data_IF_751588432557
#
_entry.id   IF_751588432557
#
_cell.length_a   1.000
_cell.length_b   1.000
_cell.length_c   1.000
_cell.angle_alpha   90.00
_cell.angle_beta   90.00
_cell.angle_gamma   90.00
#
_symmetry.space_group_name_H-M   'P 1'
#
loop_
_entity.id
_entity.type
_entity.pdbx_description
1 polymer ?
#
# COMPACT_ATOMS: atom_id res chain seq x y z
N UNK A 1 59.86 -8.13 -50.79
CA UNK A 1 58.62 -7.58 -50.22
C UNK A 1 57.69 -8.29 -49.15
N UNK A 2 57.95 -8.26 -47.96
CA UNK A 2 57.67 -8.71 -47.38
C UNK A 2 56.49 -8.15 -46.35
N UNK A 3 55.18 -8.67 -46.49
CA UNK A 3 54.21 -7.86 -45.90
C UNK A 3 54.01 -8.28 -44.45
N UNK A 4 54.11 -7.51 -43.47
CA UNK A 4 53.87 -7.53 -41.76
C UNK A 4 52.34 -6.81 -41.89
N UNK A 5 51.65 -8.61 -41.29
CA UNK A 5 50.22 -8.28 -40.82
C UNK A 5 50.53 -7.93 -39.26
N UNK A 6 49.84 -6.51 -38.83
CA UNK A 6 49.75 -6.57 -37.37
C UNK A 6 48.41 -7.05 -37.24
N UNK A 7 48.43 -7.67 -36.30
CA UNK A 7 47.00 -8.04 -34.94
C UNK A 7 46.83 -7.11 -34.70
N UNK A 8 45.39 -6.21 -34.20
CA UNK A 8 45.39 -5.53 -33.64
C UNK A 8 44.15 -6.45 -32.43
N UNK A 9 44.88 -6.78 -30.95
CA UNK A 9 43.95 -7.23 -30.00
C UNK A 9 42.98 -6.18 -29.34
N UNK A 10 41.85 -6.27 -30.02
CA UNK A 10 40.66 -5.23 -29.22
C UNK A 10 40.40 -6.06 -27.97
N UNK A 11 40.96 -5.58 -26.34
CA UNK A 11 40.62 -5.82 -25.17
C UNK A 11 39.51 -5.20 -24.72
N UNK A 12 37.94 -6.10 -25.45
CA UNK A 12 36.75 -5.99 -24.80
C UNK A 12 37.16 -6.32 -23.39
N UNK A 13 37.16 -4.83 -22.84
CA UNK A 13 36.85 -4.63 -21.09
C UNK A 13 35.39 -4.92 -21.06
N UNK A 14 34.80 -5.93 -20.59
CA UNK A 14 33.74 -6.37 -19.70
C UNK A 14 33.65 -5.51 -18.66
N UNK A 15 33.50 -4.28 -18.59
CA UNK A 15 33.11 -3.57 -17.10
C UNK A 15 31.88 -4.56 -16.21
N UNK A 16 31.95 -5.74 -15.93
CA UNK A 16 30.79 -6.24 -15.07
C UNK A 16 30.44 -5.24 -14.29
N UNK A 17 29.40 -4.88 -14.17
CA UNK A 17 28.76 -4.41 -13.07
C UNK A 17 28.00 -5.14 -12.53
N UNK A 18 28.79 -5.03 -11.05
CA UNK A 18 28.51 -5.86 -10.28
C UNK A 18 27.02 -5.72 -9.75
N UNK A 19 25.92 -6.52 -10.05
CA UNK A 19 24.88 -6.29 -9.48
C UNK A 19 24.93 -5.96 -8.11
N UNK A 20 24.97 -4.89 -7.81
CA UNK A 20 24.59 -3.95 -6.32
C UNK A 20 23.23 -4.52 -5.35
N UNK A 21 23.43 -5.43 -4.45
CA UNK A 21 22.29 -6.00 -3.92
C UNK A 21 21.48 -5.16 -3.52
N UNK A 22 20.13 -6.03 -3.23
CA UNK A 22 19.11 -5.21 -2.65
C UNK A 22 19.56 -4.84 -1.03
N UNK A 23 19.03 -3.60 -0.76
CA UNK A 23 19.68 -3.20 0.45
C UNK A 23 18.89 -3.63 1.69
N UNK A 24 19.40 -3.89 2.47
CA UNK A 24 19.20 -4.94 3.76
C UNK A 24 18.32 -3.88 4.68
N UNK A 25 19.26 -2.12 4.74
CA UNK A 25 18.24 -1.35 5.48
C UNK A 25 18.75 -0.11 5.06
N UNK A 26 18.07 0.80 4.74
CA UNK A 26 18.18 2.44 4.32
C UNK A 26 17.74 3.27 4.84
N UNK A 27 17.92 4.61 5.22
CA UNK A 27 17.39 5.70 6.08
C UNK A 27 17.03 6.24 4.78
N UNK A 28 16.17 7.29 5.22
CA UNK A 28 15.52 8.39 3.93
C UNK A 28 15.56 9.40 4.88
N UNK A 29 15.87 10.71 4.02
CA UNK A 29 15.68 11.75 5.41
C UNK A 29 14.98 12.98 3.97
N UNK A 30 13.92 13.84 4.70
CA UNK A 30 12.96 14.64 3.89
C UNK A 30 12.74 16.07 4.60
N UNK A 31 13.01 16.97 3.85
CA UNK A 31 12.32 18.56 5.06
C UNK A 31 11.01 18.21 4.30
N UNK A 32 10.29 17.89 5.95
CA UNK A 32 8.63 17.37 6.08
C UNK A 32 8.08 17.66 7.14
N UNK A 33 7.34 18.11 7.91
CA UNK A 33 6.62 17.57 9.12
C UNK A 33 5.81 16.25 9.10
N UNK A 34 5.64 15.75 7.97
CA UNK A 34 4.98 14.74 7.66
C UNK A 34 5.64 13.15 7.51
N UNK A 35 4.92 12.15 8.53
CA UNK A 35 5.96 10.94 8.40
C UNK A 35 5.52 9.84 7.05
N UNK A 36 6.38 8.89 6.98
CA UNK A 36 6.02 7.83 6.09
C UNK A 36 4.54 7.37 5.82
N UNK A 37 4.07 7.10 5.29
CA UNK A 37 2.85 6.14 5.09
C UNK A 37 2.49 5.46 3.82
N UNK A 38 3.79 5.22 3.04
CA UNK A 38 3.36 4.10 2.22
C UNK A 38 4.78 3.86 1.33
N UNK A 39 5.08 2.98 0.34
CA UNK A 39 6.03 2.29 -0.11
C UNK A 39 5.70 1.53 -1.20
N UNK A 40 6.74 1.35 -2.56
CA UNK A 40 6.25 0.83 -3.42
C UNK A 40 7.77 0.63 -3.97
N UNK A 41 8.28 -0.34 -4.19
CA UNK A 41 9.63 -0.77 -5.10
C UNK A 41 9.30 -0.94 -6.52
N UNK A 42 10.50 -0.56 -7.09
CA UNK A 42 11.05 -0.57 -8.93
C UNK A 42 12.47 -1.20 -8.58
N UNK A 43 12.62 -2.68 -8.64
CA UNK A 43 13.42 -3.69 -8.83
C UNK A 43 14.01 -3.64 -10.05
N UNK A 44 14.03 -2.76 -11.02
CA UNK A 44 13.91 -2.57 -12.58
C UNK A 44 14.88 -1.36 -12.52
N UNK A 45 14.06 -0.43 -12.19
CA UNK A 45 15.15 1.16 -11.84
C UNK A 45 15.63 1.16 -10.26
N UNK A 46 15.95 0.67 -9.74
CA UNK A 46 16.76 -0.24 -8.71
C UNK A 46 16.41 1.67 -7.28
N UNK A 47 14.83 1.49 -7.06
CA UNK A 47 14.15 2.71 -6.05
C UNK A 47 13.36 2.13 -5.35
N UNK A 48 13.30 2.94 -4.06
CA UNK A 48 11.90 2.89 -3.77
C UNK A 48 10.60 4.52 -4.06
N UNK A 49 9.60 4.23 -4.20
CA UNK A 49 8.96 5.44 -4.45
C UNK A 49 7.83 5.11 -2.80
N UNK A 50 7.99 6.80 -2.17
CA UNK A 50 7.87 6.57 -0.60
C UNK A 50 6.66 7.89 -0.70
N UNK A 51 5.21 7.67 -0.23
CA UNK A 51 5.00 8.78 0.40
C UNK A 51 4.95 9.41 1.83
N UNK A 52 4.57 10.33 1.93
CA UNK A 52 4.59 11.32 3.44
C UNK A 52 3.84 12.12 3.08
N UNK A 53 2.76 11.87 3.73
CA UNK A 53 0.90 13.04 3.78
C UNK A 53 1.08 13.48 2.38
N UNK A 54 1.89 14.94 2.46
CA UNK A 54 1.91 15.67 1.32
C UNK A 54 2.72 15.73 0.26
N UNK A 55 3.60 14.57 0.10
CA UNK A 55 4.40 14.68 -0.75
C UNK A 55 4.83 13.09 -1.10
N UNK A 56 5.45 12.83 -2.42
CA UNK A 56 5.86 11.47 -2.68
C UNK A 56 7.22 12.07 -3.49
N UNK A 57 7.96 10.75 -3.05
CA UNK A 57 9.20 10.92 -3.21
C UNK A 57 10.12 9.51 -3.96
N UNK A 58 11.22 9.68 -4.98
CA UNK A 58 11.90 8.64 -5.57
C UNK A 58 13.27 8.53 -4.83
N UNK A 59 13.57 7.50 -4.53
CA UNK A 59 14.64 7.08 -3.46
C UNK A 59 15.57 6.02 -4.15
N UNK A 60 17.12 6.02 -4.45
CA UNK A 60 17.97 4.76 -4.79
C UNK A 60 18.17 4.34 -4.15
N UNK A 61 18.74 2.80 -3.70
CA UNK A 61 18.95 2.17 -3.38
C UNK A 61 20.09 2.22 -1.96
N UNK A 62 20.65 3.50 -1.99
CA UNK A 62 21.54 4.10 -1.08
C UNK A 62 20.53 5.06 -0.22
N UNK A 63 19.74 5.38 -0.29
CA UNK A 63 18.33 6.54 0.47
C UNK A 63 18.59 7.69 -0.43
N UNK A 64 19.39 8.11 -1.34
CA UNK A 64 19.50 9.68 -1.72
C UNK A 64 17.51 9.85 -2.53
N UNK A 65 17.89 10.99 -2.56
CA UNK A 65 16.33 11.40 -3.12
C UNK A 65 16.47 11.84 -4.45
N UNK A 66 16.46 10.75 -5.17
CA UNK A 66 16.22 11.19 -7.13
C UNK A 66 15.41 12.31 -7.37
N UNK A 67 14.29 12.11 -7.15
CA UNK A 67 13.02 13.10 -7.14
C UNK A 67 11.98 13.08 -5.98
N UNK A 68 11.13 14.24 -6.27
CA UNK A 68 10.05 14.50 -5.41
C UNK A 68 9.12 15.05 -5.91
N UNK A 69 7.69 14.61 -5.67
CA UNK A 69 6.33 15.57 -5.83
C UNK A 69 6.27 16.48 -4.39
N UNK A 70 6.20 17.54 -4.07
CA UNK A 70 5.85 18.04 -3.71
C UNK A 70 4.37 18.91 -3.28
N UNK A 71 4.04 19.31 -1.94
CA UNK A 71 2.90 20.24 -1.68
C UNK A 71 1.19 19.52 -2.52
N UNK A 72 1.30 18.19 -2.68
CA UNK A 72 0.39 17.92 -2.45
C UNK A 72 -1.15 18.07 -1.72
N UNK A 73 -2.02 18.41 -2.10
CA UNK A 73 -2.89 19.24 -0.99
C UNK A 73 -3.97 17.96 -0.92
N UNK A 74 -3.60 17.69 -0.18
CA UNK A 74 -4.31 16.04 0.95
C UNK A 74 -3.61 14.92 0.89
N UNK A 75 -4.44 14.17 1.70
CA UNK A 75 -3.62 13.00 2.24
C UNK A 75 -2.76 11.66 1.22
N UNK A 76 -1.57 11.60 1.01
CA UNK A 76 -1.07 10.80 -0.02
C UNK A 76 -1.19 9.52 1.41
N UNK A 77 -1.18 8.46 1.16
CA UNK A 77 -1.18 7.07 1.91
C UNK A 77 -0.62 5.90 1.53
N UNK A 78 -0.59 4.98 1.29
CA UNK A 78 -0.45 3.69 0.61
C UNK A 78 -0.18 3.80 -0.73
N UNK A 79 0.58 2.80 -1.27
CA UNK A 79 1.10 2.46 -2.75
C UNK A 79 1.53 1.30 -3.01
N UNK A 80 1.09 0.63 -4.04
CA UNK A 80 1.77 -0.20 -4.62
C UNK A 80 1.99 0.20 -6.82
N UNK A 81 2.54 -0.66 -7.29
CA UNK A 81 3.89 -0.03 -8.39
C UNK A 81 3.12 -1.49 -9.21
N UNK A 82 2.73 -0.84 -10.70
CA UNK A 82 2.51 -2.18 -11.75
C UNK A 82 3.80 -1.74 -12.64
N UNK A 83 4.68 -3.07 -12.70
CA UNK A 83 5.17 -2.81 -13.53
C UNK A 83 5.34 -3.03 -14.48
N UNK A 84 4.37 -3.27 -15.26
CA UNK A 84 3.72 -3.73 -16.57
C UNK A 84 3.26 -2.33 -17.22
N UNK A 85 2.90 -1.12 -16.81
CA UNK A 85 2.49 -0.38 -17.31
C UNK A 85 3.08 0.70 -16.46
N UNK A 86 4.40 0.77 -15.64
CA UNK A 86 5.12 1.32 -15.04
C UNK A 86 4.70 2.52 -14.51
N UNK A 87 3.36 2.31 -14.05
CA UNK A 87 2.17 3.08 -13.11
C UNK A 87 2.40 3.18 -11.82
N UNK A 88 2.44 4.33 -11.01
CA UNK A 88 2.19 3.86 -9.40
C UNK A 88 0.67 4.38 -8.95
N UNK A 89 0.10 3.56 -7.90
CA UNK A 89 -0.89 3.46 -7.18
C UNK A 89 -1.25 4.24 -6.20
N UNK A 90 -2.24 5.76 -5.93
CA UNK A 90 -1.83 5.88 -4.18
C UNK A 90 -2.98 6.08 -3.67
N UNK A 91 -3.33 5.55 -2.50
CA UNK A 91 -4.82 6.40 -2.02
C UNK A 91 -4.60 8.07 -1.80
N UNK A 92 -5.38 8.44 -2.08
CA UNK A 92 -5.85 10.03 -1.88
C UNK A 92 -6.55 10.57 -1.26
N UNK A 93 -6.51 11.48 -0.37
CA UNK A 93 -7.75 11.87 0.76
C UNK A 93 -7.70 13.32 0.29
N UNK A 94 -8.67 13.87 0.23
CA UNK A 94 -9.37 15.29 0.55
C UNK A 94 -10.38 15.46 1.61
N UNK A 95 -10.04 15.87 3.08
CA UNK A 95 -10.74 15.57 4.46
C UNK A 95 -10.94 16.74 4.37
N UNK A 96 -12.36 16.91 5.17
CA UNK A 96 -13.00 18.09 5.73
C UNK A 96 -12.88 17.93 7.39
N UNK A 97 -12.23 16.81 7.76
CA UNK A 97 -12.17 16.84 8.99
C UNK A 97 -10.36 17.61 9.80
N UNK A 98 -10.02 17.52 11.12
CA UNK A 98 -9.35 17.74 11.66
C UNK A 98 -7.67 17.46 10.79
N UNK A 99 -7.47 16.36 10.14
CA UNK A 99 -6.55 15.90 9.64
C UNK A 99 -6.59 17.08 8.61
N UNK A 100 -7.31 16.76 7.75
CA UNK A 100 -7.74 18.00 6.09
C UNK A 100 -7.22 19.25 6.34
N UNK A 101 -7.88 20.02 7.62
CA UNK A 101 -7.80 21.32 8.18
C UNK A 101 -6.37 21.36 8.54
N UNK A 102 -6.08 20.54 8.74
CA UNK A 102 -4.27 20.74 9.88
C UNK A 102 -3.42 20.57 8.17
N UNK A 103 -3.70 19.70 6.91
CA UNK A 103 -2.29 19.85 6.06
C UNK A 103 -2.85 20.79 5.41
N UNK A 104 -4.62 21.40 4.46
CA UNK A 104 -4.46 22.78 4.20
C UNK A 104 -4.06 24.08 4.97
N UNK A 105 -3.80 24.09 6.39
CA UNK A 105 -3.00 25.19 6.93
C UNK A 105 -1.74 24.67 7.02
N UNK A 106 -1.17 23.81 6.92
CA UNK A 106 0.13 23.68 6.91
C UNK A 106 1.20 24.27 5.74
N UNK A 107 -0.19 23.64 4.26
CA UNK A 107 0.34 24.24 3.01
C UNK A 107 0.19 25.64 2.20
N UNK A 108 -0.92 26.13 3.15
CA UNK A 108 -1.03 27.74 3.13
C UNK A 108 -2.11 27.80 2.05
N UNK A 109 -3.10 26.64 1.99
CA UNK A 109 -4.66 26.24 0.82
C UNK A 109 -5.63 25.83 1.19
N UNK A 110 -6.16 26.46 0.71
CA UNK A 110 -8.32 26.36 1.13
C UNK A 110 -8.21 24.91 1.60
N UNK A 111 -8.93 24.75 2.85
CA UNK A 111 -9.38 24.09 3.66
C UNK A 111 -10.82 23.17 2.46
N UNK A 112 -10.88 21.47 2.23
CA UNK A 112 -12.09 21.05 1.76
C UNK A 112 -13.53 21.07 2.54
N UNK A 113 -14.62 21.73 2.04
CA UNK A 113 -15.74 21.71 2.47
C UNK A 113 -16.48 20.21 2.63
N UNK A 114 -15.98 19.26 1.97
CA UNK A 114 -16.33 18.10 1.60
C UNK A 114 -15.20 16.40 2.16
N UNK A 115 -15.22 15.45 2.59
CA UNK A 115 -14.22 14.57 2.45
C UNK A 115 -14.47 14.01 1.23
N UNK A 116 -13.69 13.76 0.19
CA UNK A 116 -13.21 13.04 -1.10
C UNK A 116 -12.01 12.28 -0.82
N UNK A 117 -12.43 10.95 -1.90
CA UNK A 117 -11.35 9.76 -1.35
C UNK A 117 -10.93 9.75 -3.03
N UNK A 118 -9.58 9.14 -3.81
CA UNK A 118 -9.23 9.07 -4.72
C UNK A 118 -7.83 7.97 -4.83
N UNK A 119 -7.70 7.38 -6.08
CA UNK A 119 -6.84 6.67 -6.17
C UNK A 119 -5.97 8.04 -7.23
N UNK A 120 -5.07 8.52 -6.69
CA UNK A 120 -3.85 8.91 -7.68
C UNK A 120 -2.98 8.22 -8.52
N UNK A 121 -2.81 8.59 -9.76
CA UNK A 121 -1.41 7.79 -10.29
C UNK A 121 -0.64 8.79 -11.02
N UNK A 122 0.51 7.88 -11.02
CA UNK A 122 2.03 8.63 -11.26
C UNK A 122 2.52 7.72 -12.28
N UNK A 123 2.67 8.32 -13.12
CA UNK A 123 4.07 7.87 -14.27
C UNK A 123 5.07 7.95 -13.83
N UNK A 124 5.60 6.71 -13.32
CA UNK A 124 7.14 6.77 -12.78
C UNK A 124 8.04 7.22 -13.56
N UNK A 125 8.17 7.10 -14.99
CA UNK A 125 9.28 7.42 -15.89
C UNK A 125 9.30 8.61 -16.48
N UNK A 126 7.44 9.06 -16.11
CA UNK A 126 7.51 10.67 -17.17
C UNK A 126 7.62 10.57 -18.61
N UNK A 127 8.35 11.57 -19.34
CA UNK A 127 8.33 11.43 -20.44
C UNK A 127 9.12 10.93 -21.40
N UNK A 128 10.04 9.98 -20.16
CA UNK A 128 11.37 9.45 -20.98
C UNK A 128 10.79 7.79 -21.00
N UNK A 129 11.27 7.32 -22.53
CA UNK A 129 11.43 6.09 -23.10
C UNK A 129 12.17 5.03 -22.41
N UNK A 130 12.81 5.43 -20.99
CA UNK A 130 13.96 4.38 -20.52
C UNK A 130 13.48 4.45 -19.16
N UNK A 131 12.81 3.18 -18.34
CA UNK A 131 12.27 2.60 -17.18
C UNK A 131 12.97 3.09 -16.01
N UNK A 132 12.83 4.15 -14.87
CA UNK A 132 13.97 4.44 -14.41
C UNK A 132 14.53 5.93 -14.34
N UNK A 133 14.54 6.36 -15.86
CA UNK A 133 15.62 7.47 -16.26
C UNK A 133 14.92 8.60 -15.98
N UNK A 134 13.32 8.82 -15.67
CA UNK A 134 12.31 9.86 -15.39
C UNK A 134 11.84 10.15 -14.21
N UNK A 135 11.43 11.57 -13.94
CA UNK A 135 11.69 11.89 -12.70
C UNK A 135 9.34 11.72 -12.67
N UNK A 136 8.95 10.72 -11.65
CA UNK A 136 7.52 11.07 -11.62
C UNK A 136 6.64 11.56 -12.12
N UNK A 137 5.44 11.84 -12.25
CA UNK A 137 4.73 12.96 -12.96
C UNK A 137 3.36 12.80 -12.50
N UNK A 138 1.98 13.01 -11.72
CA UNK A 138 0.98 13.05 -11.35
C UNK A 138 0.33 13.05 -13.15
N UNK A 139 -0.10 11.40 -13.03
CA UNK A 139 -1.26 11.50 -14.63
C UNK A 139 -2.48 11.91 -14.18
N UNK A 140 -3.14 11.81 -13.18
CA UNK A 140 -3.96 12.13 -12.58
C UNK A 140 -4.88 11.44 -11.32
N UNK A 141 -6.10 11.81 -10.78
CA UNK A 141 -6.76 11.12 -9.81
C UNK A 141 -7.61 11.09 -10.43
N UNK A 142 -8.67 10.21 -9.07
CA UNK A 142 -9.78 9.55 -9.95
C UNK A 142 -11.14 8.93 -8.84
N UNK A 143 -12.37 9.31 -8.33
CA UNK A 143 -12.91 9.51 -7.24
C UNK A 143 -13.01 8.18 -7.13
N UNK A 144 -13.39 7.66 -5.72
CA UNK A 144 -13.87 6.60 -5.27
C UNK A 144 -14.64 6.64 -4.23
N UNK A 145 -14.96 8.07 -3.94
CA UNK A 145 -15.78 8.24 -2.82
C UNK A 145 -17.24 7.38 -2.79
N UNK A 146 -17.37 7.66 -3.76
CA UNK A 146 -18.82 6.71 -4.27
C UNK A 146 -19.35 5.13 -3.55
N UNK A 147 -18.08 4.48 -3.66
CA UNK A 147 -18.22 2.89 -3.21
C UNK A 147 -17.99 2.82 -1.93
N UNK A 148 -17.64 3.68 -1.14
CA UNK A 148 -17.37 3.75 0.07
C UNK A 148 -18.55 4.65 0.98
N UNK A 149 -19.04 5.31 0.70
CA UNK A 149 -20.31 6.06 1.37
C UNK A 149 -21.11 4.84 1.38
N UNK A 150 -21.45 4.05 1.46
CA UNK A 150 -22.46 2.76 1.87
C UNK A 150 -22.19 2.64 3.00
N UNK A 151 -20.38 3.00 3.56
CA UNK A 151 -20.51 2.45 5.09
C UNK A 151 -20.17 3.89 6.02
N UNK A 152 -20.01 4.60 5.48
CA UNK A 152 -19.67 6.20 6.12
C UNK A 152 -20.41 6.50 7.23
N UNK A 153 -21.36 6.38 7.33
CA UNK A 153 -22.15 6.65 8.57
C UNK A 153 -22.33 5.69 9.58
N UNK A 154 -22.39 4.17 9.08
CA UNK A 154 -22.01 3.11 10.29
C UNK A 154 -21.18 2.72 10.95
N UNK A 155 -20.19 2.20 10.10
CA UNK A 155 -19.26 1.97 10.12
C UNK A 155 -17.91 3.19 10.52
N UNK A 156 -17.98 4.31 9.99
CA UNK A 156 -17.06 5.55 10.65
C UNK A 156 -16.01 5.44 9.58
N UNK A 157 -16.08 5.60 8.53
CA UNK A 157 -15.19 5.21 7.38
C UNK A 157 -13.94 6.34 8.19
N UNK A 158 -12.66 6.01 8.38
CA UNK A 158 -11.29 6.86 8.53
C UNK A 158 -11.02 7.08 6.93
N UNK A 159 -10.93 6.91 5.98
CA UNK A 159 -10.30 6.99 4.78
C UNK A 159 -10.33 5.52 4.00
N UNK A 160 -9.25 6.14 2.96
CA UNK A 160 -8.72 4.87 1.91
C UNK A 160 -6.79 4.63 2.41
N UNK A 161 -6.74 4.09 3.19
CA UNK A 161 -5.42 4.13 3.10
C UNK A 161 -4.84 2.64 2.71
N UNK A 162 -5.64 1.64 2.39
CA UNK A 162 -4.27 0.75 2.02
C UNK A 162 -5.00 0.37 0.40
N UNK A 163 -3.84 0.28 -0.68
CA UNK A 163 -3.76 -0.34 -2.10
C UNK A 163 -2.84 -0.88 -2.16
N UNK A 164 -3.33 -1.88 -3.07
CA UNK A 164 -2.20 -3.19 -3.44
C UNK A 164 -2.84 -4.21 -4.93
N UNK A 165 -1.76 -4.08 -6.13
CA UNK A 165 -2.77 -5.10 -6.59
C UNK A 165 -2.31 -6.23 -7.06
N UNK A 166 -3.13 -7.27 -6.93
CA UNK A 166 -3.07 -8.20 -6.85
C UNK A 166 -3.97 -8.89 -8.25
N UNK A 167 -4.13 -10.37 -8.40
CA UNK A 167 -4.86 -11.44 -8.90
C UNK A 167 -6.56 -11.18 -8.98
N UNK A 168 -7.31 -11.67 -10.09
CA UNK A 168 -8.80 -11.30 -9.39
C UNK A 168 -8.97 -12.17 -8.05
N UNK A 169 -9.66 -11.83 -7.31
CA UNK A 169 -9.94 -13.21 -5.95
C UNK A 169 -10.99 -13.80 -6.70
N UNK A 170 -10.73 -15.29 -6.30
CA UNK A 170 -11.40 -16.48 -6.38
C UNK A 170 -11.59 -17.15 -8.33
N UNK A 171 -10.10 -16.73 -8.85
CA UNK A 171 -9.84 -17.13 -10.23
C UNK A 171 -8.70 -17.47 -10.16
N UNK A 172 -8.52 -18.88 -10.40
CA UNK A 172 -7.19 -19.32 -10.38
C UNK A 172 -6.13 -18.53 -11.51
N UNK A 173 -6.53 -18.02 -12.69
CA UNK A 173 -5.94 -16.96 -13.55
C UNK A 173 -6.54 -15.74 -13.57
N UNK A 174 -6.58 -14.92 -12.50
CA UNK A 174 -7.12 -13.94 -12.63
C UNK A 174 -6.13 -12.72 -13.02
N UNK A 175 -7.03 -11.98 -13.77
CA UNK A 175 -6.08 -10.65 -14.44
C UNK A 175 -5.98 -9.66 -13.20
N UNK A 176 -4.92 -8.74 -13.03
CA UNK A 176 -4.58 -7.89 -12.06
C UNK A 176 -5.68 -6.77 -11.62
N UNK A 177 -6.26 -7.07 -10.82
CA UNK A 177 -7.00 -6.09 -9.90
C UNK A 177 -6.15 -4.96 -9.13
N UNK A 178 -6.64 -4.10 -8.94
CA UNK A 178 -6.75 -3.26 -7.91
C UNK A 178 -7.80 -3.18 -6.58
N UNK A 179 -6.80 -3.25 -5.93
CA UNK A 179 -7.66 -3.76 -4.27
C UNK A 179 -7.47 -2.36 -3.23
N UNK A 180 -8.57 -1.92 -2.90
CA UNK A 180 -8.55 -0.69 -2.36
C UNK A 180 -9.15 -0.95 -0.75
N UNK A 181 -8.73 -1.04 0.72
CA UNK A 181 -9.30 -1.14 1.40
C UNK A 181 -9.63 0.40 2.20
N UNK A 182 -10.67 0.23 2.57
CA UNK A 182 -11.11 1.34 3.46
C UNK A 182 -10.78 1.18 4.67
N UNK A 183 -10.56 2.56 5.60
CA UNK A 183 -10.39 2.29 7.11
C UNK A 183 -11.67 2.23 8.02
N UNK A 184 -11.79 2.45 8.95
CA UNK A 184 -12.90 2.20 9.90
C UNK A 184 -12.46 2.31 11.18
N UNK A 185 -13.14 3.26 11.59
CA UNK A 185 -12.88 3.86 13.19
C UNK A 185 -13.02 3.02 14.05
N UNK A 186 -11.60 2.52 14.70
CA UNK A 186 -12.05 1.67 16.45
C UNK A 186 -12.64 2.12 17.54
N UNK A 187 -14.10 1.99 17.50
CA UNK A 187 -14.78 2.61 18.11
C UNK A 187 -15.57 1.50 18.97
N UNK A 188 -14.98 1.32 20.52
CA UNK A 188 -14.89 -0.10 20.86
C UNK A 188 -16.67 -0.32 21.85
N UNK A 189 -17.12 1.01 21.37
CA UNK A 189 -18.42 0.84 21.93
C UNK A 189 -19.77 0.14 21.20
N UNK A 190 -19.07 -0.04 19.44
CA UNK A 190 -19.93 -0.42 18.64
C UNK A 190 -19.45 -2.33 18.11
N UNK A 191 -20.32 -2.84 17.80
CA UNK A 191 -20.76 -4.24 17.82
C UNK A 191 -20.35 -4.38 16.36
N UNK A 192 -20.32 -4.04 15.50
CA UNK A 192 -21.08 -3.89 14.28
C UNK A 192 -19.43 -3.60 13.13
N UNK A 193 -18.77 -2.72 13.68
CA UNK A 193 -17.21 -2.64 13.03
C UNK A 193 -16.05 -3.54 12.84
N UNK A 194 -16.19 -4.87 13.00
CA UNK A 194 -15.37 -6.00 13.25
C UNK A 194 -14.76 -6.37 11.99
N UNK A 195 -15.02 -6.11 10.47
CA UNK A 195 -15.20 -6.35 9.17
C UNK A 195 -13.90 -5.24 9.05
N UNK A 196 -13.04 -5.87 7.48
CA UNK A 196 -11.89 -4.70 7.11
C UNK A 196 -13.12 -5.02 5.95
N UNK A 197 -13.28 -3.74 4.91
CA UNK A 197 -13.62 -3.96 3.39
C UNK A 197 -12.28 -3.99 2.43
N UNK A 198 -12.84 -4.46 1.50
CA UNK A 198 -11.93 -4.44 0.11
C UNK A 198 -12.48 -4.25 -1.35
N UNK A 199 -12.58 -3.23 -1.28
CA UNK A 199 -13.19 -2.68 -2.85
C UNK A 199 -12.24 -3.20 -4.00
N UNK A 200 -12.54 -4.15 -4.94
CA UNK A 200 -12.05 -5.04 -6.09
C UNK A 200 -12.39 -3.36 -7.44
N UNK A 201 -11.24 -3.09 -8.00
CA UNK A 201 -11.31 -2.44 -9.23
C UNK A 201 -10.56 -2.68 -10.52
N UNK A 202 -11.07 -2.41 -12.06
CA UNK A 202 -10.39 -3.14 -13.03
C UNK A 202 -9.54 -1.88 -13.07
N UNK A 203 -8.12 -2.18 -13.53
CA UNK A 203 -6.96 -1.07 -13.56
C UNK A 203 -7.22 -0.26 -15.01
N UNK A 204 -8.02 -0.83 -16.13
CA UNK A 204 -8.19 0.11 -16.96
C UNK A 204 -9.17 0.99 -16.90
N UNK A 205 -9.80 1.17 -15.79
CA UNK A 205 -10.56 1.95 -15.75
C UNK A 205 -10.06 3.65 -15.10
N UNK A 206 -8.79 3.67 -14.63
CA UNK A 206 -7.81 4.77 -13.92
C UNK A 206 -7.42 5.38 -15.13
N UNK A 207 -8.00 6.29 -15.81
CA UNK A 207 -7.87 6.83 -17.95
C UNK A 207 -8.88 7.83 -17.56
N UNK A 208 -8.39 8.67 -18.03
CA UNK A 208 -9.15 10.28 -18.75
C UNK A 208 -10.88 9.78 -19.18
N UNK A 209 -11.58 10.86 -18.52
CA UNK A 209 -13.04 10.53 -18.85
C UNK A 209 -13.93 8.71 -18.29
N UNK A 210 -13.04 8.48 -17.49
CA UNK A 210 -13.59 7.35 -16.90
C UNK A 210 -14.20 7.78 -15.12
N UNK A 211 -14.73 7.04 -14.93
CA UNK A 211 -15.56 7.02 -13.23
C UNK A 211 -15.33 5.53 -12.62
N UNK A 212 -14.37 5.51 -11.89
CA UNK A 212 -14.03 3.47 -11.72
C UNK A 212 -15.32 3.52 -10.92
N UNK A 213 -15.23 2.12 -10.76
CA UNK A 213 -17.29 1.82 -10.49
C UNK A 213 -16.39 0.44 -9.48
N UNK A 214 -16.48 -0.08 -8.55
CA UNK A 214 -15.81 -0.98 -7.75
C UNK A 214 -16.61 -2.69 -8.04
N UNK A 215 -15.99 -3.76 -8.96
CA UNK A 215 -16.75 -4.37 -9.78
C UNK A 215 -16.72 -5.19 -8.46
N UNK A 216 -16.55 -5.15 -6.97
CA UNK A 216 -16.20 -6.52 -6.12
C UNK A 216 -16.16 -5.78 -4.67
N UNK A 217 -16.94 -5.86 -4.08
CA UNK A 217 -17.05 -5.46 -2.09
C UNK A 217 -16.54 -6.28 -1.41
N UNK A 218 -15.69 -6.99 -0.83
CA UNK A 218 -15.72 -7.99 0.34
C UNK A 218 -15.30 -8.08 1.49
N UNK A 219 -15.77 -8.56 2.52
CA UNK A 219 -15.54 -8.90 4.00
C UNK A 219 -14.83 -9.44 4.50
N UNK A 220 -13.73 -8.81 5.36
CA UNK A 220 -12.95 -9.73 6.05
C UNK A 220 -13.29 -9.38 7.64
N UNK A 221 -13.82 -10.49 8.31
CA UNK A 221 -13.61 -10.38 9.63
C UNK A 221 -12.19 -10.19 10.39
N UNK A 222 -12.07 -9.69 11.16
CA UNK A 222 -10.80 -9.46 11.71
C UNK A 222 -10.50 -8.64 13.16
N UNK A 223 -12.09 -9.03 13.67
CA UNK A 223 -11.87 -8.06 15.11
C UNK A 223 -11.94 -6.10 14.78
N UNK A 224 -11.68 -6.32 15.71
CA UNK A 224 -11.66 -4.49 15.92
C UNK A 224 -9.66 -3.75 15.93
N UNK A 225 -9.84 -2.87 15.04
CA UNK A 225 -8.70 -2.39 14.45
C UNK A 225 -8.75 -1.12 14.84
N UNK A 226 -7.89 -0.33 15.19
CA UNK A 226 -7.55 1.39 14.98
C UNK A 226 -7.27 1.83 13.58
N UNK A 227 -8.26 2.88 12.85
CA UNK A 227 -7.80 3.59 11.91
C UNK A 227 -8.50 2.52 10.84
N UNK A 228 -8.39 0.89 10.89
CA UNK A 228 -8.49 0.09 9.71
C UNK A 228 -7.27 -0.16 8.98
N UNK A 229 -7.48 -0.93 7.78
CA UNK A 229 -6.16 -1.21 7.04
C UNK A 229 -5.35 -0.04 6.47
N UNK A 230 -3.89 0.19 6.91
CA UNK A 230 -3.13 1.34 6.73
C UNK A 230 -2.01 0.95 5.23
N UNK A 231 -2.19 -0.22 4.89
CA UNK A 231 -1.75 -0.97 4.19
C UNK A 231 -2.03 -1.90 3.53
N UNK A 232 -1.84 -2.50 2.11
CA UNK A 232 -2.35 -3.63 1.43
C UNK A 232 -0.75 -3.77 0.77
N UNK A 233 -0.43 -5.02 0.79
CA UNK A 233 0.47 -5.66 0.30
C UNK A 233 0.31 -7.23 -0.78
N UNK A 234 0.15 -7.27 -1.80
CA UNK A 234 0.27 -8.74 -2.90
C UNK A 234 1.51 -9.49 -2.62
N UNK A 235 1.27 -10.42 -2.06
CA UNK A 235 2.56 -11.70 -2.04
C UNK A 235 2.52 -12.79 -3.26
N UNK A 236 3.06 -12.99 -4.29
CA UNK A 236 2.87 -13.63 -4.72
C UNK A 236 3.05 -15.05 -4.67
N UNK A 237 4.48 -15.34 -3.80
CA UNK A 237 4.85 -16.69 -2.82
C UNK A 237 3.96 -17.12 -2.07
N UNK A 238 3.37 -16.03 -1.51
CA UNK A 238 2.04 -17.04 -0.27
C UNK A 238 0.51 -17.24 -0.80
N UNK A 239 0.11 -16.13 -1.88
CA UNK A 239 -0.66 -15.94 -2.75
C UNK A 239 -1.42 -14.95 -1.95
N UNK A 240 -1.09 -14.19 -1.28
CA UNK A 240 -2.16 -13.44 -0.85
C UNK A 240 -2.02 -11.85 -0.46
N UNK A 241 -3.13 -11.25 -0.58
CA UNK A 241 -3.19 -9.75 0.69
C UNK A 241 -2.91 -9.99 1.84
N UNK A 242 -2.07 -9.29 1.97
CA UNK A 242 -1.85 -8.96 3.39
C UNK A 242 -2.74 -7.74 3.43
N UNK A 243 -3.10 -7.54 4.60
CA UNK A 243 -3.60 -6.06 5.77
C UNK A 243 -2.86 -5.76 6.58
N UNK A 244 -2.09 -4.93 6.70
CA UNK A 244 -1.47 -3.92 7.51
C UNK A 244 -2.40 -2.95 8.51
N UNK A 245 -2.51 -3.07 10.08
CA UNK A 245 -3.29 -2.29 10.55
C UNK A 245 -2.49 -1.68 11.93
N UNK A 246 -3.66 -0.86 12.73
CA UNK A 246 -3.13 -0.38 13.52
C UNK A 246 -3.83 -1.67 14.62
N UNK A 247 -3.18 -2.21 15.88
CA UNK A 247 -3.82 -2.65 17.32
C UNK A 247 -5.53 -1.85 17.05
N UNK A 248 -6.50 -2.79 17.63
CA UNK A 248 -7.69 -2.24 18.20
C UNK A 248 -7.37 -2.34 19.40
N UNK A 249 -8.67 -2.31 20.22
CA UNK A 249 -8.58 -1.99 21.67
C UNK A 249 -9.82 -2.54 22.44
N UNK A 250 -10.69 -3.43 21.46
CA UNK A 250 -11.42 -4.18 22.37
C UNK A 250 -10.73 -5.35 22.47
N UNK A 251 -11.36 -5.51 23.98
CA UNK A 251 -10.57 -6.55 24.79
C UNK A 251 -10.70 -8.27 24.70
N UNK A 252 -11.92 -8.32 24.19
CA UNK A 252 -12.50 -9.69 23.58
C UNK A 252 -11.57 -10.17 22.26
N UNK A 253 -10.93 -9.05 21.93
CA UNK A 253 -10.34 -9.41 20.51
C UNK A 253 -8.23 -9.86 20.83
N UNK A 254 -8.10 -10.41 19.83
CA UNK A 254 -6.22 -10.67 19.77
C UNK A 254 -5.81 -8.91 19.98
N UNK A 255 -6.43 -8.10 18.75
CA UNK A 255 -5.99 -6.97 18.26
C UNK A 255 -4.61 -7.26 18.13
N UNK A 256 -4.75 -8.03 16.58
CA UNK A 256 -3.54 -8.79 15.55
C UNK A 256 -3.47 -7.28 14.55
N UNK A 257 -2.35 -6.95 14.36
CA UNK A 257 -1.70 -6.17 13.50
C UNK A 257 -1.51 -6.33 12.06
N UNK A 258 -1.65 -7.75 11.60
CA UNK A 258 -1.21 -8.45 10.33
C UNK A 258 -2.20 -9.55 9.98
N UNK A 259 -2.42 -9.43 8.91
CA UNK A 259 -3.66 -10.28 8.35
C UNK A 259 -3.45 -10.77 7.23
N UNK A 260 -3.91 -11.88 6.47
CA UNK A 260 -3.37 -12.31 5.37
C UNK A 260 -4.57 -13.08 4.78
N UNK A 261 -5.24 -12.79 3.80
CA UNK A 261 -6.31 -13.11 2.90
C UNK A 261 -5.51 -14.33 1.42
N UNK A 262 -6.06 -15.37 1.54
CA UNK A 262 -5.59 -16.11 0.63
C UNK A 262 -6.31 -15.22 -0.85
N UNK A 263 -5.65 -15.04 -1.94
CA UNK A 263 -6.64 -14.87 -3.34
C UNK A 263 -7.51 -15.67 -4.49
N UNK A 264 -6.76 -16.79 -3.99
CA UNK A 264 -7.25 -18.42 -4.91
C UNK A 264 -8.83 -18.34 -4.19
N UNK A 265 -8.78 -17.92 -3.08
CA UNK A 265 -10.50 -18.55 -2.63
C UNK A 265 -12.07 -17.97 -3.07
N UNK A 266 -12.52 -18.78 -3.08
CA UNK A 266 -14.09 -18.24 -3.66
C UNK A 266 -14.57 -17.41 -2.41
N UNK A 267 -15.05 -16.19 -2.80
CA UNK A 267 -15.93 -15.09 -1.71
C UNK A 267 -17.09 -16.87 -1.15
N UNK A 268 -17.76 -16.17 0.21
CA UNK A 268 -18.92 -16.67 0.33
C UNK A 268 -19.63 -15.93 0.69
N UNK A 269 -20.94 -15.80 0.21
CA UNK A 269 -22.25 -15.16 0.24
C UNK A 269 -22.55 -15.29 1.71
N UNK A 270 -22.58 -14.49 2.32
CA UNK A 270 -23.62 -14.84 3.70
C UNK A 270 -24.63 -12.98 4.42
N UNK A 271 -25.17 -13.26 5.15
CA UNK A 271 -26.05 -12.36 5.45
C UNK A 271 -25.28 -11.82 6.54
N UNK A 272 -24.61 -10.30 7.02
CA UNK A 272 -24.23 -9.87 7.23
C UNK A 272 -25.47 -8.38 8.18
N UNK A 273 -25.52 -8.88 9.38
CA UNK A 273 -26.39 -7.84 10.06
C UNK A 273 -25.39 -6.65 10.50
N UNK A 274 -26.53 -5.54 10.96
CA UNK A 274 -25.64 -4.25 11.44
C UNK A 274 -24.76 -3.58 10.14
N UNK A 275 -25.00 -3.73 8.96
CA UNK A 275 -24.59 -2.76 7.81
C UNK A 275 -25.90 -1.79 7.72
N UNK A 276 -25.40 -0.89 7.06
CA UNK A 276 -26.14 0.15 6.43
C UNK A 276 -27.23 -0.28 5.59
N UNK A 277 -27.10 -1.13 4.81
CA UNK A 277 -27.91 -2.20 3.76
C UNK A 277 -27.48 -4.10 4.46
N UNK A 278 -28.25 -4.53 5.38
CA UNK A 278 -28.64 -5.47 5.62
C UNK A 278 -28.64 -6.25 4.84
N UNK A 279 -27.70 -7.33 4.51
CA UNK A 279 -28.14 -8.45 2.90
C UNK A 279 -27.42 -9.48 3.29
N UNK A 280 -27.24 -9.86 1.97
CA UNK A 280 -26.23 -11.47 1.51
C UNK A 280 -24.66 -10.17 0.99
N UNK A 281 -23.87 -10.59 1.73
CA UNK A 281 -22.03 -10.09 1.31
C UNK A 281 -21.45 -11.04 0.73
N UNK A 282 -20.35 -10.80 0.16
CA UNK A 282 -18.93 -11.35 -0.03
C UNK A 282 -18.36 -11.63 1.05
N UNK A 283 -17.92 -12.63 1.81
CA UNK A 283 -17.07 -13.02 2.63
C UNK A 283 -15.89 -13.58 2.32
N UNK A 284 -14.61 -13.09 2.76
CA UNK A 284 -13.32 -13.62 2.60
C UNK A 284 -12.98 -14.51 4.14
N UNK A 285 -12.14 -15.12 3.76
CA UNK A 285 -11.91 -15.71 5.30
C UNK A 285 -9.91 -15.54 5.28
N UNK A 286 -9.59 -15.48 6.74
CA UNK A 286 -8.29 -15.58 6.65
C UNK A 286 -7.48 -16.37 6.64
N UNK A 287 -5.85 -16.56 5.85
CA UNK A 287 -5.60 -16.96 5.81
C UNK A 287 -5.31 -18.20 7.51
N UNK A 288 -5.30 -19.69 7.31
CA UNK A 288 -5.24 -20.65 8.04
C UNK A 288 -3.95 -21.01 9.00
N UNK A 289 -3.43 -19.39 8.75
CA UNK A 289 -1.65 -19.34 9.81
C UNK A 289 -1.56 -18.11 10.50
N UNK A 290 -0.34 -18.02 11.39
CA UNK A 290 -0.46 -17.10 12.28
C UNK A 290 -1.07 -17.63 13.65
N UNK A 291 -0.94 -16.53 14.29
CA UNK A 291 -1.63 -16.71 15.81
C UNK A 291 -2.84 -17.23 15.72
N UNK A 292 -3.19 -18.30 16.39
CA UNK A 292 -5.11 -18.52 16.42
C UNK A 292 -5.11 -18.16 17.60
N UNK A 293 -6.35 -17.24 17.88
CA UNK A 293 -7.29 -16.90 18.86
C UNK A 293 -8.55 -18.27 19.24
N UNK A 294 -8.83 -17.73 19.95
CA UNK A 294 -9.86 -18.71 20.56
C UNK A 294 -11.28 -17.91 20.63
N UNK A 295 -11.22 -16.67 20.60
CA UNK A 295 -12.08 -15.72 19.48
C UNK A 295 -12.67 -15.77 18.14
N UNK A 296 -13.44 -16.48 18.14
CA UNK A 296 -14.33 -16.93 16.62
C UNK A 296 -13.19 -17.16 15.94
N UNK A 297 -12.08 -17.99 16.00
CA UNK A 297 -10.86 -18.09 15.14
C UNK A 297 -10.18 -17.20 14.21
N UNK A 298 -9.98 -15.87 15.16
CA UNK A 298 -9.07 -15.25 13.93
C UNK A 298 -7.76 -15.78 14.18
N UNK A 299 -7.39 -15.64 12.85
CA UNK A 299 -5.85 -15.45 12.80
C UNK A 299 -5.50 -14.34 12.14
N UNK A 300 -3.61 -14.35 12.61
CA UNK A 300 -2.94 -13.00 12.20
C UNK A 300 -1.63 -13.24 13.31
N UNK A 301 -0.90 -11.47 13.48
CA UNK A 301 0.16 -11.70 14.09
C UNK A 301 0.25 -10.18 14.26
N UNK A 302 0.91 -10.06 15.49
CA UNK A 302 1.49 -8.98 15.73
C UNK A 302 2.51 -8.27 15.68
N UNK A 303 2.71 -7.73 14.77
CA UNK A 303 3.51 -6.99 14.12
C UNK A 303 3.12 -5.93 13.45
N UNK A 304 3.26 -4.68 13.52
CA UNK A 304 2.72 -3.62 13.70
C UNK A 304 3.43 -2.70 12.47
N UNK A 305 4.75 -2.69 12.21
CA UNK A 305 5.47 -1.85 11.08
C UNK A 305 5.57 -1.85 9.81
N UNK A 306 4.49 -2.80 8.86
CA UNK A 306 4.64 -2.87 8.28
C UNK A 306 2.59 -1.67 7.67
N UNK A 307 1.96 -1.39 8.82
CA UNK A 307 1.01 0.00 8.97
C UNK A 307 1.60 1.25 8.20
N UNK A 308 2.90 1.49 8.33
CA UNK A 308 3.41 2.78 7.55
C UNK A 308 4.26 2.22 6.55
N UNK A 309 4.04 1.49 5.63
CA UNK A 309 4.37 0.81 4.01
C UNK A 309 5.10 -0.30 4.24
N UNK A 310 4.87 -1.19 3.42
CA UNK A 310 5.10 -2.28 2.90
C UNK A 310 5.03 -2.61 1.62
N UNK A 311 6.31 -3.44 1.24
CA UNK A 311 6.32 -4.30 -0.11
C UNK A 311 6.95 -5.30 -0.34
N UNK A 312 6.61 -6.49 -0.97
CA UNK A 312 7.42 -7.55 -1.48
C UNK A 312 7.71 -7.87 -2.41
N UNK A 313 8.61 -8.37 -2.76
CA UNK A 313 9.62 -8.93 -3.60
C UNK A 313 8.48 -10.16 -4.94
N UNK A 314 8.00 -10.75 -3.75
CA UNK A 314 7.01 -12.39 -4.01
C UNK A 314 8.00 -13.16 -4.14
N UNK A 315 9.19 -13.54 -3.44
CA UNK A 315 10.15 -14.29 -3.31
C UNK A 315 10.44 -14.61 -1.61
N UNK A 316 9.47 -13.99 -1.04
CA UNK A 316 9.82 -14.11 0.49
C UNK A 316 10.87 -12.72 1.06
N UNK A 317 11.05 -11.92 0.50
CA UNK A 317 11.33 -10.64 0.88
C UNK A 317 10.72 -9.51 0.67
N UNK A 318 10.65 -9.26 1.81
CA UNK A 318 9.75 -7.69 2.64
C UNK A 318 10.84 -6.92 2.69
N UNK A 319 10.14 -5.46 2.32
CA UNK A 319 10.77 -4.29 2.91
C UNK A 319 9.24 -3.68 3.87
N UNK A 320 9.71 -3.19 4.78
CA UNK A 320 8.92 -2.36 5.71
C UNK A 320 9.82 -0.86 6.01
N UNK A 321 8.39 0.18 5.46
CA UNK A 321 9.12 1.18 6.68
C UNK A 321 8.62 1.62 7.56
N UNK A 322 9.60 2.24 8.46
CA UNK A 322 9.06 3.06 10.06
C UNK A 322 9.24 4.56 9.96
N UNK A 323 8.86 4.92 10.47
CA UNK A 323 8.86 6.70 10.54
C UNK A 323 9.79 6.98 11.51
N UNK A 324 11.03 7.99 11.62
CA UNK A 324 11.73 8.40 12.87
C UNK A 324 11.80 10.18 12.40
N UNK A 325 11.34 10.51 13.69
CA UNK A 325 11.16 11.73 13.73
C UNK A 325 12.39 12.78 14.45
N UNK A 326 13.36 13.19 13.56
CA UNK A 326 14.53 13.97 13.88
C UNK A 326 14.82 15.18 14.51
N UNK A 327 14.42 16.02 13.81
CA UNK A 327 13.76 17.37 14.96
C UNK A 327 12.93 18.02 13.84
N UNK A 328 12.50 19.10 14.36
CA UNK A 328 11.48 20.28 14.18
C UNK A 328 11.87 20.26 12.34
N UNK A 329 10.84 20.00 11.63
CA UNK A 329 10.83 19.65 9.97
C UNK A 329 12.02 19.16 9.54
N UNK A 330 12.09 18.10 10.16
CA UNK A 330 12.40 17.07 9.39
C UNK A 330 12.45 15.45 9.34
N UNK A 331 12.08 14.96 8.90
CA UNK A 331 11.24 13.62 9.40
C UNK A 331 12.64 12.74 8.45
N UNK A 332 12.25 11.38 9.09
CA UNK A 332 13.07 10.08 8.16
C UNK A 332 12.22 8.84 8.29
N UNK A 333 12.55 8.09 6.98
CA UNK A 333 11.91 6.93 6.92
C UNK A 333 13.51 5.85 6.87
N UNK A 334 13.07 5.13 7.87
CA UNK A 334 13.99 3.64 8.14
C UNK A 334 12.98 2.83 7.22
N UNK A 335 13.81 2.46 6.21
CA UNK A 335 13.45 1.18 5.38
C UNK A 335 14.60 -0.15 5.56
N UNK A 336 13.51 -1.72 5.81
CA UNK A 336 13.97 -2.05 6.44
C UNK A 336 13.66 -4.17 5.46
N UNK A 337 14.69 -4.46 5.18
CA UNK A 337 14.06 -6.27 4.38
C UNK A 337 14.00 -6.90 5.53
N UNK A 338 13.31 -7.43 5.22
CA UNK A 338 12.80 -8.51 5.63
C UNK A 338 12.52 -9.80 4.96
N UNK A 339 12.40 -11.02 5.72
CA UNK A 339 12.33 -12.27 5.05
C UNK A 339 11.07 -13.08 5.81
N UNK A 340 10.08 -13.30 5.04
CA UNK A 340 8.69 -14.13 4.92
C UNK A 340 9.23 -15.21 5.66
N UNK A 341 8.33 -15.64 7.00
CA UNK A 341 8.33 -17.06 7.31
C UNK A 341 7.35 -17.52 7.70
N UNK A 342 6.66 -16.47 8.12
CA UNK A 342 4.73 -17.34 8.33
C UNK A 342 5.05 -17.95 9.97
N UNK A 343 3.94 -18.84 9.99
CA UNK A 343 4.14 -19.47 11.18
C UNK A 343 3.22 -19.14 12.54
N UNK A 344 3.41 -19.71 13.73
CA UNK A 344 2.55 -19.78 14.80
C UNK A 344 2.73 -18.65 15.54
N UNK A 345 3.80 -17.58 15.43
CA UNK A 345 5.04 -16.34 16.16
C UNK A 345 3.96 -15.21 15.99
N UNK A 346 4.30 -14.70 16.81
CA UNK A 346 3.75 -12.82 17.01
C UNK A 346 4.45 -12.22 15.66
N UNK A 347 5.95 -12.25 15.48
CA UNK A 347 6.59 -11.52 14.34
C UNK A 347 6.51 -12.88 13.28
N UNK A 348 6.12 -12.36 11.97
CA UNK A 348 5.81 -13.12 10.79
C UNK A 348 7.18 -13.10 10.29
N UNK A 349 8.50 -12.52 10.76
CA UNK A 349 9.47 -11.93 9.60
C UNK A 349 10.84 -12.56 10.18
N UNK A 350 11.77 -12.58 9.77
CA UNK A 350 13.16 -12.66 10.58
C UNK A 350 14.29 -11.79 9.66
#
# INVERSE_FOLDING_TARGET
MRRVLAFLFAACVCLGAAAQSLPSKLEVKIKSKDHVQGMAIDTAARCFYLSFTTSMVKVDYEGNVLASIDSINGHLGAMTFDPASRKLYASFECKDDVIGQGIAKHLGKDTFTQSKFYIMVFDVDGKTAQPGAGNPVVEGQWEVTEAINDYKVRYGCSGIDGVTIAPQIGKKKGKPRLYVAYGIYGDISRRDNDHQILLEYKLDQFKAGVTPKASAKYFVFTGNTSWGVQNLCYDSKTGCIFMACYAGQKPEYPNFTLFAVPVAQKPVKKVLRGLENDGEHLLLALLQQGLLSSVKGLRGWRFGDPATGVCTLGDGTWYVSTPLKLRKGVQAATIRQLKWKGGPQENPFE
#
